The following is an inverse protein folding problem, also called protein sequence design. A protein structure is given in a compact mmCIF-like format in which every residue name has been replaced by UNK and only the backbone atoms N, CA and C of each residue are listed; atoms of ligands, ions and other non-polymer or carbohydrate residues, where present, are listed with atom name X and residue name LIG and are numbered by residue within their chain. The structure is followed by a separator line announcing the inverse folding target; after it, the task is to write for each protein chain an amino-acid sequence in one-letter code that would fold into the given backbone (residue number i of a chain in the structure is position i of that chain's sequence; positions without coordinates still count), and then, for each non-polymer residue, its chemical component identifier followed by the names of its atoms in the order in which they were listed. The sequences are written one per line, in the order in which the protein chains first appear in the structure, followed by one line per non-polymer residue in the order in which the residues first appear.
data_IF_739466819972
#
_entry.id   IF_739466819972
#
_cell.length_a   1.000
_cell.length_b   1.000
_cell.length_c   1.000
_cell.angle_alpha   90.00
_cell.angle_beta   90.00
_cell.angle_gamma   90.00
#
_symmetry.space_group_name_H-M   'P 1'
#
loop_
_entity.id
_entity.type
_entity.pdbx_description
1 polymer ?
#
# COMPACT_ATOMS: atom_id res chain seq x y z
N UNK A 1 14.43 -8.05 -4.34
CA UNK A 1 13.46 -6.66 -3.75
C UNK A 1 13.95 -6.02 -4.93
N UNK A 2 13.47 -4.80 -4.70
CA UNK A 2 14.27 -3.04 -5.92
C UNK A 2 14.27 -2.33 -4.67
N UNK A 3 14.65 -1.40 -4.95
CA UNK A 3 15.16 -0.13 -3.62
C UNK A 3 15.42 1.10 -4.61
N UNK A 4 14.69 1.94 -3.87
CA UNK A 4 14.88 3.41 -4.68
C UNK A 4 16.32 4.07 -3.94
N UNK A 5 17.21 4.24 -4.44
CA UNK A 5 18.59 4.58 -3.97
C UNK A 5 18.37 5.58 -4.76
N UNK A 6 18.99 6.90 -3.52
CA UNK A 6 19.54 7.96 -3.84
C UNK A 6 21.10 8.30 -3.57
N UNK A 7 21.76 8.93 -4.88
CA UNK A 7 23.08 8.60 -4.78
C UNK A 7 23.44 9.94 -4.18
N UNK A 8 25.15 9.58 -3.46
CA UNK A 8 25.43 10.96 -2.82
C UNK A 8 26.16 11.80 -4.39
N UNK A 9 25.76 13.11 -4.10
CA UNK A 9 26.27 14.06 -4.80
C UNK A 9 25.15 14.28 -6.02
N UNK A 10 24.20 13.54 -6.32
CA UNK A 10 23.39 13.71 -7.25
C UNK A 10 22.42 14.00 -6.74
N UNK A 11 21.24 14.84 -7.46
CA UNK A 11 19.89 15.10 -7.31
C UNK A 11 18.86 13.94 -6.95
N UNK A 12 17.82 13.80 -6.38
CA UNK A 12 16.66 13.25 -6.26
C UNK A 12 16.66 12.80 -7.17
N UNK A 13 16.53 13.32 -8.32
CA UNK A 13 15.98 12.99 -9.94
C UNK A 13 16.70 11.94 -10.53
N UNK A 14 18.34 11.39 -9.94
CA UNK A 14 18.82 10.87 -10.46
C UNK A 14 18.80 9.61 -9.76
N UNK A 15 17.80 9.38 -8.65
CA UNK A 15 17.13 7.81 -7.84
C UNK A 15 16.89 7.16 -9.15
N UNK A 16 17.49 5.92 -8.77
CA UNK A 16 17.52 3.95 -9.36
C UNK A 16 16.86 3.58 -8.66
N UNK A 17 15.95 2.83 -9.66
CA UNK A 17 15.46 1.88 -8.64
C UNK A 17 16.89 0.74 -8.85
N UNK A 18 17.30 0.03 -7.89
CA UNK A 18 18.36 -0.71 -7.95
C UNK A 18 17.70 -2.22 -7.39
N UNK A 19 18.19 -3.29 -7.86
CA UNK A 19 17.98 -4.71 -7.28
C UNK A 19 18.67 -4.81 -5.95
N UNK A 20 18.24 -5.64 -4.75
CA UNK A 20 19.06 -5.86 -3.80
C UNK A 20 20.55 -6.59 -3.74
N UNK A 21 21.00 -7.10 -5.04
CA UNK A 21 22.55 -7.87 -5.22
C UNK A 21 22.92 -6.57 -5.82
N UNK A 22 22.47 -5.52 -6.33
CA UNK A 22 23.69 -4.20 -6.67
C UNK A 22 24.30 -3.32 -5.33
N UNK A 23 23.73 -3.69 -4.29
CA UNK A 23 23.71 -2.66 -3.02
C UNK A 23 24.04 -3.93 -2.21
N UNK A 24 25.56 -3.22 -1.97
CA UNK A 24 26.67 -3.10 -0.39
C UNK A 24 25.24 -3.55 0.79
N UNK A 25 24.99 -4.51 1.15
CA UNK A 25 24.51 -4.47 2.24
C UNK A 25 24.88 -4.44 3.73
N UNK A 26 26.32 -3.93 3.88
CA UNK A 26 27.05 -3.17 4.59
C UNK A 26 26.84 -1.80 4.87
N UNK A 27 27.03 -1.07 3.92
CA UNK A 27 26.78 -0.19 3.58
C UNK A 27 25.03 0.44 3.91
N UNK A 28 24.32 -0.31 3.77
CA UNK A 28 22.95 -0.49 3.83
C UNK A 28 22.14 -0.38 5.01
N UNK A 29 23.12 -0.35 6.04
CA UNK A 29 22.86 -0.49 7.60
C UNK A 29 22.06 0.46 7.99
N UNK A 30 21.45 1.88 7.30
CA UNK A 30 20.74 2.24 8.29
C UNK A 30 19.18 2.13 6.86
N UNK A 31 19.29 1.81 6.39
CA UNK A 31 18.03 1.66 5.35
C UNK A 31 17.19 -0.15 6.06
N UNK A 32 16.92 0.25 7.11
CA UNK A 32 16.31 -0.05 8.04
C UNK A 32 14.57 -0.86 6.90
N UNK A 33 14.41 -2.17 6.61
CA UNK A 33 12.99 -2.40 5.99
C UNK A 33 11.78 -2.23 6.44
N UNK A 34 10.73 -0.74 6.08
CA UNK A 34 10.29 -0.19 6.36
C UNK A 34 9.57 -1.49 7.81
N UNK A 35 9.84 -0.65 9.29
CA UNK A 35 9.56 -1.75 10.05
C UNK A 35 7.33 -1.62 10.35
N UNK A 36 7.54 -3.13 10.25
CA UNK A 36 6.12 -3.75 9.95
C UNK A 36 5.58 -4.22 11.51
N UNK A 37 5.45 -2.95 11.89
CA UNK A 37 4.13 -3.27 13.28
C UNK A 37 3.07 -3.43 13.47
N UNK A 38 2.91 -4.21 14.53
CA UNK A 38 1.07 -4.46 14.95
C UNK A 38 0.32 -3.69 14.71
N UNK A 39 0.97 -1.95 14.86
CA UNK A 39 -0.42 -0.94 14.45
C UNK A 39 -0.64 -0.55 13.39
N UNK A 40 0.84 -0.89 12.26
CA UNK A 40 0.66 -0.54 11.41
C UNK A 40 -0.52 -1.69 10.32
N UNK A 41 0.13 -3.26 10.90
CA UNK A 41 -0.65 -4.07 10.23
C UNK A 41 -2.29 -3.81 10.72
N UNK A 42 -2.48 -3.59 12.00
CA UNK A 42 -4.32 -3.59 12.94
C UNK A 42 -4.94 -2.31 12.27
N UNK A 43 -3.96 -1.31 11.81
CA UNK A 43 -4.23 -0.23 10.83
C UNK A 43 -4.92 -0.30 9.65
N UNK A 44 -4.29 -1.08 9.07
CA UNK A 44 -4.42 -1.77 7.80
C UNK A 44 -5.52 -2.18 7.62
N UNK A 45 -6.01 -3.10 8.45
CA UNK A 45 -6.64 -4.92 8.81
C UNK A 45 -7.96 -3.88 8.70
N UNK A 46 -8.30 -2.99 9.72
CA UNK A 46 -9.36 -2.02 9.89
C UNK A 46 -9.96 -1.42 8.83
N UNK A 47 -8.88 -0.23 7.72
CA UNK A 47 -9.14 0.45 6.76
C UNK A 47 -9.27 -0.54 5.46
N UNK A 48 -8.80 -1.94 5.87
CA UNK A 48 -9.45 -3.03 4.33
C UNK A 48 -11.27 -3.51 5.22
N UNK A 49 -11.08 -4.11 6.29
CA UNK A 49 -12.07 -4.10 6.76
C UNK A 49 -13.21 -3.28 6.46
N UNK A 50 -13.38 -1.91 7.13
CA UNK A 50 -14.19 -1.72 6.58
C UNK A 50 -14.47 -0.77 5.27
N UNK A 51 -13.59 -0.44 4.24
CA UNK A 51 -13.78 -0.72 2.68
C UNK A 51 -14.64 -1.91 2.36
N UNK A 52 -14.40 -3.17 3.08
CA UNK A 52 -15.62 -4.36 2.81
C UNK A 52 -16.74 -4.08 2.93
N UNK A 53 -17.08 -3.81 4.12
CA UNK A 53 -18.34 -3.39 4.71
C UNK A 53 -19.06 -2.83 3.91
N UNK A 54 -18.68 -1.45 3.81
CA UNK A 54 -18.73 -0.10 2.36
C UNK A 54 -19.05 -0.93 1.65
N UNK A 55 -18.52 -1.82 0.75
CA UNK A 55 -18.66 -2.22 -0.75
C UNK A 55 -20.05 -2.78 -0.61
N UNK A 56 -20.27 -3.79 0.42
CA UNK A 56 -21.52 -4.88 0.93
C UNK A 56 -22.74 -4.28 1.23
N UNK A 57 -22.58 -2.93 1.46
CA UNK A 57 -23.90 -2.35 2.01
C UNK A 57 -25.28 -2.30 0.58
N UNK A 58 -26.25 -2.29 1.34
CA UNK A 58 -26.99 -2.78 0.14
C UNK A 58 -27.33 -1.91 -0.89
N UNK A 59 -27.13 -0.62 -1.14
CA UNK A 59 -27.27 0.57 -1.92
C UNK A 59 -26.17 0.42 -2.48
N UNK A 60 -24.57 -0.36 -2.29
CA UNK A 60 -24.17 0.08 -3.15
C UNK A 60 -23.88 -0.62 -4.24
N UNK A 61 -23.75 -0.15 -5.49
CA UNK A 61 -23.54 -0.65 -6.83
C UNK A 61 -22.18 -0.75 -7.26
N UNK A 62 -21.10 -0.32 -6.97
CA UNK A 62 -19.97 0.11 -7.26
C UNK A 62 -19.20 -2.06 -7.59
N UNK A 63 -18.38 -2.06 -8.56
CA UNK A 63 -17.76 -3.24 -8.85
C UNK A 63 -16.62 -3.50 -8.33
N UNK A 64 -16.10 -2.00 -7.92
CA UNK A 64 -14.86 -2.16 -7.47
C UNK A 64 -14.11 -1.28 -6.10
N UNK A 65 -13.64 -0.98 -5.03
CA UNK A 65 -13.61 0.13 -4.19
C UNK A 65 -11.87 0.51 -4.27
N UNK A 66 -11.69 1.37 -4.31
CA UNK A 66 -10.07 1.93 -3.98
C UNK A 66 -10.05 1.73 -2.87
N UNK A 67 -8.99 1.68 -1.40
CA UNK A 67 -8.28 1.39 -0.14
C UNK A 67 -7.42 2.52 -0.75
N UNK A 68 -6.85 3.49 0.25
CA UNK A 68 -5.71 3.57 0.62
C UNK A 68 -4.49 2.42 1.79
N UNK A 69 -3.66 1.97 0.59
CA UNK A 69 -3.53 0.65 1.49
C UNK A 69 -1.46 1.39 1.65
N UNK A 70 -1.38 1.05 3.02
CA UNK A 70 0.20 1.23 2.68
C UNK A 70 0.88 -0.01 2.26
N UNK A 71 1.75 1.07 1.61
CA UNK A 71 2.72 0.11 0.76
C UNK A 71 3.42 -0.95 0.90
N UNK A 72 3.93 -1.27 2.05
CA UNK A 72 4.99 -1.51 2.88
C UNK A 72 4.26 -3.18 3.33
N UNK A 73 3.36 -2.71 3.96
CA UNK A 73 2.30 -3.50 4.70
C UNK A 73 1.38 -4.42 3.16
N UNK A 74 1.30 -3.99 2.37
CA UNK A 74 0.77 -4.44 1.37
C UNK A 74 1.63 -5.88 0.44
N UNK A 75 3.16 -5.25 0.27
CA UNK A 75 4.07 -6.19 0.25
C UNK A 75 4.78 -6.94 0.95
N UNK A 76 4.56 -6.75 2.43
CA UNK A 76 4.64 -7.52 3.38
C UNK A 76 3.38 -8.94 3.24
N UNK A 77 1.94 -8.27 2.98
CA UNK A 77 1.49 -9.44 3.08
C UNK A 77 1.12 -10.50 1.82
N UNK A 78 1.01 -9.37 0.72
CA UNK A 78 0.79 -10.35 -0.91
C UNK A 78 1.95 -10.49 -1.70
N UNK A 79 3.48 -9.82 -1.34
CA UNK A 79 4.66 -10.27 -1.90
C UNK A 79 5.01 -9.71 -3.32
N UNK A 80 3.89 -9.30 -3.46
CA UNK A 80 3.39 -8.55 -5.47
C UNK A 80 3.42 -7.87 -5.48
N UNK A 81 3.98 -6.53 -6.65
CA UNK A 81 3.73 -5.62 -6.39
C UNK A 81 2.44 -5.73 -8.06
N UNK A 82 1.51 -6.16 -8.49
CA UNK A 82 0.93 -6.89 -9.05
C UNK A 82 -0.39 -7.28 -8.52
N UNK A 83 -1.34 -7.16 -9.77
CA UNK A 83 -3.13 -7.43 -9.15
C UNK A 83 -2.86 -9.26 -8.48
N UNK A 84 -2.81 -9.61 -7.16
CA UNK A 84 -3.38 -10.56 -6.70
C UNK A 84 -4.86 -10.63 -6.23
N UNK A 85 -5.16 -12.49 -6.81
CA UNK A 85 -6.14 -13.03 -6.77
C UNK A 85 -6.54 -13.78 -5.15
N UNK A 86 -7.08 -12.94 -4.15
CA UNK A 86 -7.37 -13.56 -2.94
C UNK A 86 -8.37 -14.45 -3.06
N UNK A 87 -8.42 -15.50 -3.10
CA UNK A 87 -9.30 -16.98 -2.90
C UNK A 87 -9.46 -17.32 -1.90
N UNK A 88 -8.75 -16.88 -0.60
CA UNK A 88 -9.14 -17.69 0.53
C UNK A 88 -8.35 -16.42 1.30
N UNK A 89 -9.30 -16.49 3.22
CA UNK A 89 -8.57 -15.59 4.11
C UNK A 89 -6.81 -16.00 4.21
N UNK A 90 -6.35 -17.37 4.36
CA UNK A 90 -5.14 -17.67 4.45
C UNK A 90 -4.29 -16.99 3.36
N UNK A 91 -4.08 -16.28 2.46
CA UNK A 91 -4.00 -16.02 1.51
C UNK A 91 -3.41 -13.71 2.26
N UNK A 92 -4.37 -13.60 3.54
CA UNK A 92 -4.24 -12.38 3.92
C UNK A 92 -4.06 -12.51 5.93
N UNK A 93 -3.44 -14.38 6.25
CA UNK A 93 -3.23 -14.38 7.22
C UNK A 93 -2.15 -13.51 7.63
N UNK A 94 -1.03 -12.67 7.22
CA UNK A 94 -0.27 -11.90 7.86
C UNK A 94 -1.37 -10.20 8.27
N UNK A 95 -2.30 -10.07 7.64
CA UNK A 95 -3.15 -9.03 8.18
C UNK A 95 -3.79 -9.71 9.53
N UNK A 96 -3.80 -8.87 10.63
CA UNK A 96 -4.58 -9.06 12.00
C UNK A 96 -6.44 -9.11 11.49
N UNK A 97 -6.93 -9.46 10.79
CA UNK A 97 -8.25 -9.23 9.90
C UNK A 97 -9.21 -10.30 11.20
N UNK A 98 -10.28 -10.15 11.22
CA UNK A 98 -11.44 -10.83 12.05
C UNK A 98 -11.15 -12.42 11.88
N UNK A 99 -11.13 -13.13 12.88
CA UNK A 99 -11.32 -14.52 12.32
C UNK A 99 -12.37 -15.08 11.87
N UNK A 100 -14.22 -14.18 11.83
CA UNK A 100 -15.23 -14.39 11.36
C UNK A 100 -15.26 -14.07 10.70
N UNK A 101 -14.20 -13.94 9.29
CA UNK A 101 -14.25 -13.21 8.15
C UNK A 101 -15.66 -13.21 7.27
N UNK A 102 -16.80 -12.92 7.26
CA UNK A 102 -18.44 -13.61 6.95
C UNK A 102 -18.75 -12.39 6.67
N UNK A 103 -18.78 -11.69 5.83
CA UNK A 103 -19.59 -10.45 6.04
C UNK A 103 -21.21 -11.01 5.10
N UNK A 104 -21.61 -9.76 5.26
CA UNK A 104 -23.27 -10.15 4.82
C UNK A 104 -24.08 -8.98 4.00
N UNK A 105 -24.25 -9.22 2.81
CA UNK A 105 -24.98 -8.43 2.11
C UNK A 105 -26.57 -8.35 2.61
N UNK A 106 -26.82 -7.65 3.55
CA UNK A 106 -28.81 -7.42 3.46
C UNK A 106 -29.36 -7.43 2.24
N UNK A 107 -29.72 -8.06 2.02
CA UNK A 107 -31.27 -7.70 1.09
C UNK A 107 -32.11 -6.86 1.84
N UNK A 108 -33.54 -6.68 0.76
CA UNK A 108 -34.56 -5.59 0.82
C UNK A 108 -35.43 -6.32 2.24
N UNK A 109 -35.33 -7.50 2.63
CA UNK A 109 -36.08 -8.61 3.60
C UNK A 109 -35.32 -8.50 4.88
N UNK A 110 -33.96 -7.49 4.90
CA UNK A 110 -33.03 -8.20 6.36
C UNK A 110 -32.12 -9.46 6.34
N UNK A 111 -32.69 -9.92 5.26
CA UNK A 111 -31.76 -12.14 5.35
C UNK A 111 -30.24 -11.14 4.61
N UNK A 112 -29.28 -11.45 5.13
CA UNK A 112 -27.77 -11.05 5.12
C UNK A 112 -27.37 -12.68 4.23
N UNK A 113 -27.22 -12.17 2.79
CA UNK A 113 -26.52 -13.14 1.98
C UNK A 113 -24.80 -12.90 2.43
N UNK A 114 -24.24 -14.69 2.91
CA UNK A 114 -22.96 -14.16 3.28
C UNK A 114 -21.94 -14.12 2.10
N UNK A 115 -21.61 -13.11 1.46
CA UNK A 115 -20.81 -12.64 1.02
C UNK A 115 -19.09 -13.58 1.02
N UNK A 116 -18.53 -14.16 0.23
CA UNK A 116 -16.74 -14.53 0.62
C UNK A 116 -16.23 -14.73 -0.66
N UNK A 117 -14.83 -14.72 -0.48
CA UNK A 117 -13.70 -14.84 -1.81
C UNK A 117 -14.74 -15.74 -2.57
N UNK A 118 -14.37 -15.20 -4.17
CA UNK A 118 -12.43 -14.10 -4.34
C UNK A 118 -13.19 -12.55 -4.80
N UNK A 119 -12.41 -12.89 -4.14
CA UNK A 119 -11.76 -10.69 -4.63
C UNK A 119 -10.32 -10.33 -5.59
N UNK A 120 -10.24 -9.70 -6.03
CA UNK A 120 -9.32 -9.27 -6.61
C UNK A 120 -8.24 -7.81 -6.03
N UNK A 121 -7.21 -7.51 -5.51
CA UNK A 121 -7.07 -6.97 -5.04
C UNK A 121 -5.91 -6.35 -6.28
N UNK A 122 -5.73 -4.81 -6.37
CA UNK A 122 -4.90 -4.09 -7.49
C UNK A 122 -4.00 -2.95 -7.13
N UNK A 123 -2.80 -3.30 -6.72
CA UNK A 123 -2.13 -2.22 -6.44
C UNK A 123 -1.94 -1.05 -7.75
N UNK A 124 -2.46 0.40 -7.41
CA UNK A 124 -2.16 1.73 -8.31
C UNK A 124 -1.28 2.30 -7.25
N UNK A 125 0.22 2.34 -8.07
CA UNK A 125 0.68 3.61 -7.29
C UNK A 125 0.10 5.35 -7.53
N UNK A 126 0.38 6.16 -6.47
CA UNK A 126 -0.25 7.60 -6.93
C UNK A 126 0.83 7.66 -7.52
N UNK A 127 0.87 8.46 -8.27
CA UNK A 127 1.83 9.53 -9.06
C UNK A 127 1.85 10.91 -9.16
N UNK A 128 2.53 11.81 -8.79
CA UNK A 128 2.37 13.13 -8.75
C UNK A 128 3.52 14.08 -9.96
N UNK A 129 2.93 14.82 -10.97
CA UNK A 129 3.78 15.77 -11.55
C UNK A 129 5.11 16.31 -10.78
N UNK A 130 6.11 16.41 -10.70
CA UNK A 130 6.98 17.66 -10.66
C UNK A 130 7.70 18.34 -11.58
N UNK A 131 8.51 19.40 -11.22
CA UNK A 131 9.11 20.23 -11.93
C UNK A 131 9.94 20.56 -11.74
N UNK A 132 11.11 19.72 -12.50
CA UNK A 132 12.44 20.21 -11.81
C UNK A 132 13.12 20.83 -13.05
N UNK A 133 14.03 22.13 -12.33
CA UNK A 133 14.99 22.95 -12.74
C UNK A 133 16.01 22.35 -13.04
N UNK A 134 17.12 21.94 -14.28
CA UNK A 134 18.33 21.59 -13.94
C UNK A 134 19.07 23.03 -14.38
N UNK A 135 20.32 22.96 -14.26
CA UNK A 135 21.26 24.07 -14.27
C UNK A 135 21.43 24.83 -15.43
N UNK A 136 21.52 23.92 -16.44
CA UNK A 136 21.08 24.87 -18.39
C UNK A 136 19.42 25.92 -18.08
N UNK A 137 18.63 25.67 -16.92
CA UNK A 137 17.68 26.54 -16.61
C UNK A 137 16.34 25.98 -17.56
N UNK A 138 16.75 25.04 -17.94
CA UNK A 138 15.48 24.04 -18.69
C UNK A 138 14.79 23.36 -17.58
N UNK A 139 13.52 22.92 -18.12
CA UNK A 139 12.37 22.53 -17.00
C UNK A 139 12.06 20.49 -17.64
N UNK A 140 12.36 20.15 -16.97
CA UNK A 140 11.98 18.58 -17.06
C UNK A 140 10.61 18.67 -16.30
N UNK A 141 9.71 17.92 -16.68
CA UNK A 141 8.28 17.17 -15.93
C UNK A 141 8.88 15.42 -15.72
N UNK A 142 8.80 15.22 -14.37
CA UNK A 142 8.94 13.98 -13.98
C UNK A 142 7.65 13.51 -13.20
N UNK A 143 7.02 11.72 -13.36
CA UNK A 143 6.36 11.84 -12.51
C UNK A 143 6.88 11.37 -11.13
N UNK A 144 6.82 11.07 -10.22
CA UNK A 144 7.16 10.70 -8.52
C UNK A 144 5.98 10.24 -8.37
N UNK A 145 5.90 9.19 -7.17
CA UNK A 145 5.10 8.36 -6.43
C UNK A 145 5.35 9.22 -5.15
N UNK A 146 3.81 9.12 -4.96
CA UNK A 146 3.10 10.19 -4.36
C UNK A 146 3.30 9.59 -2.57
N UNK A 147 4.56 10.51 -1.78
CA UNK A 147 4.71 9.70 -0.63
C UNK A 147 4.32 10.65 0.91
N UNK A 148 3.46 9.62 1.06
CA UNK A 148 2.73 10.32 2.91
C UNK A 148 3.83 10.75 3.41
N UNK A 149 4.40 11.93 3.69
CA UNK A 149 4.47 12.73 4.57
C UNK A 149 4.16 12.04 6.15
N UNK A 150 5.11 11.03 7.00
CA UNK A 150 4.77 10.66 8.16
C UNK A 150 4.90 12.21 8.64
N UNK A 151 3.64 12.54 8.97
CA UNK A 151 4.05 13.94 10.15
C UNK A 151 4.05 13.04 11.03
N UNK A 152 5.36 13.16 11.54
CA UNK A 152 6.20 12.75 13.21
C UNK A 152 4.98 13.91 13.94
N UNK A 153 4.82 12.81 14.62
CA UNK A 153 3.74 13.62 15.61
C UNK A 153 5.01 14.15 16.55
N UNK A 154 5.21 15.83 16.57
CA UNK A 154 5.26 16.40 17.31
C UNK A 154 5.21 15.88 18.79
N UNK A 155 5.98 15.64 19.46
CA UNK A 155 6.24 15.28 20.86
C UNK A 155 6.28 16.58 21.46
N UNK A 156 5.17 17.26 21.91
CA UNK A 156 5.08 18.36 22.29
C UNK A 156 4.76 17.93 24.01
N UNK A 157 5.25 17.79 24.91
CA UNK A 157 5.58 17.87 26.34
C UNK A 157 4.76 18.89 26.77
#
# INVERSE_FOLDING_TARGET
MLYLVKWEGFHEDDNTWEPQSHLDIASMTNFFPAIINVDRLTRTARLFEDAMQQRLRPNNRTESTNLRFDLDVYRYCVSTDESVLIDSVNKLSKLPVSNDWNYYRLNRQCYGQKKTFPFRLTSKLQMRKIHLRKDDGSVETKLRPVELEITSASESC
#
